data_IF_766542128069
#
_entry.id   IF_766542128069
#
_cell.length_a   1.000
_cell.length_b   1.000
_cell.length_c   1.000
_cell.angle_alpha   90.00
_cell.angle_beta   90.00
_cell.angle_gamma   90.00
#
_symmetry.space_group_name_H-M   'P 1'
#
loop_
_entity.id
_entity.type
_entity.pdbx_description
1 polymer ?
#
# COMPACT_ATOMS: atom_id res chain seq x y z
N UNK A 1 10.79 16.00 -44.26
CA UNK A 1 9.92 16.19 -43.59
C UNK A 1 8.53 15.22 -43.75
N UNK A 2 8.62 13.66 -42.86
CA UNK A 2 7.70 12.69 -43.37
C UNK A 2 7.03 13.16 -42.27
N UNK A 3 5.72 13.60 -42.31
CA UNK A 3 4.47 13.45 -40.81
C UNK A 3 4.23 11.72 -40.82
N UNK A 4 4.31 11.15 -39.51
CA UNK A 4 4.26 9.63 -39.31
C UNK A 4 2.91 10.42 -38.22
N UNK A 5 1.97 9.85 -38.89
CA UNK A 5 0.46 10.05 -38.33
C UNK A 5 1.01 9.55 -36.70
N UNK A 6 0.15 9.60 -35.73
CA UNK A 6 -0.20 9.30 -34.39
C UNK A 6 -1.62 8.25 -34.14
N UNK A 7 -1.60 6.75 -34.90
CA UNK A 7 -2.22 6.06 -34.87
C UNK A 7 -2.56 5.99 -33.21
N UNK A 8 -3.77 6.02 -32.53
CA UNK A 8 -4.16 6.21 -31.45
C UNK A 8 -3.68 4.23 -30.89
N UNK A 9 -2.97 3.90 -30.02
CA UNK A 9 -3.09 2.70 -29.85
C UNK A 9 -4.17 1.99 -29.21
N UNK A 10 -4.78 0.77 -29.70
CA UNK A 10 -6.11 0.33 -29.07
C UNK A 10 -6.06 -0.13 -27.68
N UNK A 11 -7.23 0.12 -26.43
CA UNK A 11 -7.51 0.52 -25.49
C UNK A 11 -7.43 -1.60 -24.94
N UNK A 12 -6.56 -2.18 -25.84
CA UNK A 12 -6.37 -3.87 -25.83
C UNK A 12 -4.73 -4.18 -25.44
N UNK A 13 -4.50 -3.15 -26.07
CA UNK A 13 -2.96 -3.33 -26.64
C UNK A 13 -1.44 -2.43 -25.45
N UNK A 14 -2.14 -1.92 -24.90
CA UNK A 14 -1.29 -1.36 -23.29
C UNK A 14 -1.25 -2.35 -22.38
N UNK A 15 -1.93 -3.72 -22.56
CA UNK A 15 -1.07 -4.93 -21.86
C UNK A 15 0.00 -5.55 -22.70
N UNK A 16 0.60 -5.25 -23.99
CA UNK A 16 1.80 -5.62 -24.61
C UNK A 16 2.77 -5.03 -24.19
N UNK A 17 3.11 -3.80 -23.16
CA UNK A 17 4.33 -2.88 -22.53
C UNK A 17 4.32 -3.69 -21.30
N UNK A 18 4.56 -5.02 -21.07
CA UNK A 18 5.24 -5.49 -20.24
C UNK A 18 6.58 -5.93 -20.10
N UNK A 19 7.65 -5.30 -20.78
CA UNK A 19 9.02 -5.53 -20.99
C UNK A 19 9.33 -6.71 -19.96
N UNK A 20 9.95 -7.67 -20.08
CA UNK A 20 10.62 -8.62 -19.89
C UNK A 20 10.85 -8.45 -18.19
N UNK A 21 10.09 -9.29 -17.08
CA UNK A 21 10.08 -8.77 -15.57
C UNK A 21 11.71 -9.84 -15.05
N UNK A 22 12.53 -8.65 -15.26
CA UNK A 22 14.06 -9.00 -14.58
C UNK A 22 13.92 -8.11 -13.01
N UNK A 23 12.72 -7.55 -13.31
CA UNK A 23 12.71 -6.87 -11.58
C UNK A 23 11.43 -7.50 -10.77
N UNK A 24 12.03 -7.60 -9.58
CA UNK A 24 11.24 -8.63 -8.69
C UNK A 24 10.13 -8.09 -8.39
N UNK A 25 9.31 -8.50 -7.12
CA UNK A 25 8.06 -7.74 -7.10
C UNK A 25 7.70 -6.75 -6.10
N UNK A 26 7.68 -5.60 -6.59
CA UNK A 26 7.60 -4.03 -5.52
C UNK A 26 6.52 -4.41 -4.97
N UNK A 27 6.89 -4.15 -3.47
CA UNK A 27 5.82 -4.00 -2.47
C UNK A 27 5.66 -3.06 -1.56
N UNK A 28 4.52 -2.92 -1.04
CA UNK A 28 4.46 -1.58 -0.51
C UNK A 28 3.76 -2.09 0.92
N UNK A 29 4.36 -1.72 2.31
CA UNK A 29 4.63 -1.48 3.64
C UNK A 29 3.72 0.16 3.95
N UNK A 30 2.86 -0.54 4.90
CA UNK A 30 1.78 0.65 5.70
C UNK A 30 1.82 0.21 6.98
N UNK A 31 2.22 1.48 7.90
CA UNK A 31 2.14 1.36 9.02
C UNK A 31 1.32 2.45 10.30
N UNK A 32 0.62 2.68 10.98
CA UNK A 32 -0.18 4.06 11.52
C UNK A 32 -0.62 3.56 12.99
N UNK A 33 -0.01 2.51 13.45
CA UNK A 33 -0.30 2.45 14.69
C UNK A 33 -0.21 3.58 15.70
N UNK A 34 0.86 4.44 15.45
CA UNK A 34 1.70 5.77 15.79
C UNK A 34 1.13 7.11 15.30
N UNK A 35 1.69 7.80 16.25
CA UNK A 35 1.54 9.32 16.52
C UNK A 35 2.43 9.57 14.41
N UNK A 36 3.42 8.93 14.38
CA UNK A 36 4.44 8.58 13.31
C UNK A 36 4.25 7.56 12.41
N UNK A 37 3.75 7.92 11.21
CA UNK A 37 2.93 7.08 10.14
C UNK A 37 4.48 6.22 9.51
N UNK A 38 4.83 5.32 9.07
CA UNK A 38 5.70 4.96 8.34
C UNK A 38 5.56 3.99 6.87
N UNK A 39 5.91 4.20 6.12
CA UNK A 39 6.17 3.60 4.76
C UNK A 39 7.29 3.04 4.47
N UNK A 40 7.15 1.81 3.46
CA UNK A 40 8.25 0.75 3.93
C UNK A 40 8.37 0.41 2.11
N UNK A 41 9.44 -0.06 1.21
CA UNK A 41 9.27 -0.19 -0.06
C UNK A 41 10.21 -1.32 -0.22
N UNK A 42 9.26 -2.15 -1.18
CA UNK A 42 10.42 -3.38 -0.76
C UNK A 42 10.52 -4.02 -2.01
N UNK A 43 11.60 -4.48 -2.97
CA UNK A 43 11.54 -5.73 -3.97
C UNK A 43 11.65 -7.18 -3.51
N UNK A 44 11.13 -8.09 -3.56
CA UNK A 44 10.89 -9.21 -3.28
C UNK A 44 10.50 -9.00 -1.83
N UNK A 45 11.72 -9.58 -1.22
CA UNK A 45 12.12 -9.65 0.43
C UNK A 45 13.18 -8.43 0.53
N UNK A 46 13.96 -7.97 -0.21
CA UNK A 46 15.09 -7.01 -0.47
C UNK A 46 13.70 -5.48 0.07
N UNK A 47 14.56 -4.86 1.02
CA UNK A 47 13.95 -3.37 1.60
C UNK A 47 14.53 -2.66 0.12
N UNK A 48 13.58 -1.52 -0.62
CA UNK A 48 14.30 -0.57 -1.07
C UNK A 48 14.79 0.67 -0.40
N UNK A 49 13.49 0.84 0.73
CA UNK A 49 13.61 2.04 1.03
C UNK A 49 12.61 2.39 2.18
N UNK A 50 12.96 3.14 3.25
CA UNK A 50 11.50 3.43 4.33
C UNK A 50 11.38 5.08 4.04
N UNK A 51 10.26 5.53 4.86
CA UNK A 51 10.04 6.85 4.48
C UNK A 51 9.12 7.03 6.32
N UNK A 52 9.58 7.44 7.28
CA UNK A 52 8.70 7.96 8.19
C UNK A 52 8.48 9.67 8.49
N UNK A 53 7.28 9.91 9.05
CA UNK A 53 6.99 11.45 9.13
C UNK A 53 5.84 11.45 10.28
N UNK A 54 5.74 12.75 10.78
CA UNK A 54 4.78 12.61 11.80
C UNK A 54 3.50 13.13 11.03
N UNK A 55 2.17 12.30 10.73
CA UNK A 55 1.23 12.80 10.31
C UNK A 55 0.00 13.16 11.24
N UNK A 56 0.38 13.03 12.37
CA UNK A 56 -0.56 13.47 13.61
C UNK A 56 -2.04 13.57 12.80
N UNK A 57 -2.85 14.50 13.02
CA UNK A 57 -4.21 14.47 12.14
C UNK A 57 -4.45 14.64 10.54
N UNK A 58 -3.26 14.71 9.57
CA UNK A 58 -3.17 15.29 8.56
C UNK A 58 -2.67 13.94 7.53
N UNK A 59 -2.13 12.93 8.75
CA UNK A 59 -2.76 11.48 7.41
C UNK A 59 -3.21 11.16 6.17
N UNK A 60 -4.45 11.33 6.14
CA UNK A 60 -5.16 11.41 4.87
C UNK A 60 -4.71 12.42 3.84
N UNK A 61 -4.12 13.39 3.77
CA UNK A 61 -3.92 14.65 3.19
C UNK A 61 -2.08 13.94 2.74
N UNK A 62 -1.47 13.53 3.92
CA UNK A 62 0.57 13.23 3.44
C UNK A 62 0.20 11.89 3.08
N UNK A 63 -0.31 10.71 3.56
CA UNK A 63 -0.30 9.56 2.79
C UNK A 63 0.21 9.42 1.57
N UNK A 64 -0.72 10.23 0.71
CA UNK A 64 -0.42 9.93 -0.77
C UNK A 64 0.93 10.63 -1.13
N UNK A 65 1.19 11.84 -0.84
CA UNK A 65 2.39 12.35 -0.84
C UNK A 65 3.58 11.76 -0.39
N UNK A 66 3.57 10.84 0.53
CA UNK A 66 4.42 10.35 0.90
C UNK A 66 4.95 8.88 0.08
N UNK A 67 3.80 8.52 -0.26
CA UNK A 67 4.17 7.00 -1.10
C UNK A 67 4.66 7.50 -2.31
N UNK A 68 4.13 8.80 -2.84
CA UNK A 68 4.70 9.09 -4.63
C UNK A 68 5.92 9.46 -4.13
N UNK A 69 6.40 10.26 -3.24
CA UNK A 69 7.88 10.23 -3.05
C UNK A 69 8.96 9.35 -2.52
N UNK A 70 8.07 8.40 -1.90
CA UNK A 70 8.91 7.43 -1.52
C UNK A 70 9.51 6.37 -2.94
N UNK A 71 8.17 6.60 -3.56
CA UNK A 71 8.82 5.66 -4.82
C UNK A 71 9.47 6.01 -5.75
N UNK A 72 9.07 8.01 -5.96
CA UNK A 72 10.01 8.35 -6.84
C UNK A 72 11.64 8.83 -6.79
N UNK A 73 11.73 8.16 -5.14
CA UNK A 73 13.19 8.04 -4.90
C UNK A 73 14.19 6.99 -5.39
N UNK A 74 12.92 6.16 -5.14
CA UNK A 74 13.44 4.58 -5.74
C UNK A 74 13.58 4.76 -7.41
N UNK A 75 12.95 5.55 -8.36
CA UNK A 75 12.73 5.71 -9.49
C UNK A 75 11.11 4.88 -10.07
N UNK A 76 10.49 4.62 -9.46
CA UNK A 76 9.77 3.82 -9.16
C UNK A 76 7.96 4.64 -9.79
N UNK A 77 7.12 3.96 -9.93
CA UNK A 77 5.58 4.85 -10.21
C UNK A 77 4.97 4.33 -9.46
N UNK A 78 3.55 4.88 -9.50
CA UNK A 78 2.46 3.75 -8.59
C UNK A 78 2.59 2.43 -9.49
N UNK A 79 2.14 2.62 -10.50
CA UNK A 79 1.88 1.87 -11.30
C UNK A 79 2.83 0.11 -11.13
N UNK A 80 3.93 0.91 -10.36
CA UNK A 80 4.70 -0.59 -10.31
C UNK A 80 4.53 -1.33 -9.35
N UNK A 81 3.95 -0.72 -8.24
CA UNK A 81 2.97 -1.43 -7.17
C UNK A 81 2.37 -2.76 -7.19
N UNK A 82 3.20 -3.73 -7.00
CA UNK A 82 2.71 -5.42 -6.86
C UNK A 82 2.14 -5.70 -5.64
N UNK A 83 1.95 -5.62 -5.00
CA UNK A 83 1.45 -5.42 -3.83
C UNK A 83 1.91 -4.78 -2.96
N UNK A 84 0.65 -5.12 -1.45
CA UNK A 84 0.52 -3.86 -0.33
C UNK A 84 0.03 -4.93 0.72
N UNK A 85 1.08 -4.61 1.91
CA UNK A 85 1.03 -4.99 2.98
C UNK A 85 0.73 -4.07 3.83
N UNK A 86 -0.39 -4.02 4.87
CA UNK A 86 -0.63 -3.02 5.99
C UNK A 86 -0.16 -3.85 7.20
N UNK A 87 -0.12 -2.94 8.20
CA UNK A 87 -0.12 -2.89 9.19
C UNK A 87 -1.64 -3.58 10.29
N UNK A 88 -2.29 -4.16 10.21
CA UNK A 88 -3.89 -4.24 11.10
C UNK A 88 -4.18 -3.64 12.63
N UNK A 89 -2.89 -3.38 13.11
CA UNK A 89 -3.46 -3.03 14.51
C UNK A 89 -2.64 -3.92 15.89
N UNK A 90 -2.64 -3.94 16.91
CA UNK A 90 -3.59 -2.66 17.87
C UNK A 90 -3.23 -1.25 17.70
N UNK A 91 -3.88 -0.57 17.71
CA UNK A 91 -3.10 0.98 17.55
C UNK A 91 -3.89 2.19 17.24
N UNK A 92 -3.70 3.17 16.56
CA UNK A 92 -4.38 4.07 16.26
C UNK A 92 -5.74 4.00 15.59
N UNK A 93 -6.95 3.68 15.99
CA UNK A 93 -7.97 3.78 15.86
C UNK A 93 -8.08 4.62 14.11
N UNK A 94 -8.36 5.99 14.43
CA UNK A 94 -8.28 6.65 13.16
C UNK A 94 -7.19 6.82 12.27
N UNK A 95 -5.85 6.24 12.71
CA UNK A 95 -4.44 6.18 11.67
C UNK A 95 -4.77 4.17 11.03
N UNK A 96 -5.15 3.73 11.41
CA UNK A 96 -5.59 2.13 10.88
C UNK A 96 -6.25 2.46 10.12
N UNK A 97 -7.81 2.84 10.13
CA UNK A 97 -8.53 3.35 9.41
C UNK A 97 -8.05 4.03 7.72
N UNK A 98 -7.63 4.91 8.50
CA UNK A 98 -7.84 6.12 7.27
C UNK A 98 -6.29 4.91 6.12
N UNK A 99 -5.52 4.10 7.14
CA UNK A 99 -4.23 3.57 6.11
C UNK A 99 -4.63 2.27 5.27
N UNK A 100 -5.83 1.35 6.07
CA UNK A 100 -6.51 0.69 5.63
C UNK A 100 -7.22 0.69 4.16
N UNK A 101 -8.17 1.98 4.24
CA UNK A 101 -8.85 2.26 3.29
C UNK A 101 -7.70 3.05 2.02
N UNK A 102 -7.04 3.88 2.28
CA UNK A 102 -6.17 4.30 1.51
C UNK A 102 -5.57 3.00 0.62
N UNK A 103 -5.24 1.83 1.80
CA UNK A 103 -4.54 0.70 1.10
C UNK A 103 -5.55 -0.43 -0.24
N UNK A 104 -6.59 -0.10 0.71
CA UNK A 104 -7.42 -1.28 -0.27
C UNK A 104 -7.98 -0.24 -1.50
N UNK A 105 -8.21 0.79 -1.43
CA UNK A 105 -8.53 1.84 -2.74
C UNK A 105 -7.54 1.73 -3.70
N UNK A 106 -5.79 2.15 -3.46
CA UNK A 106 -4.77 1.57 -4.00
C UNK A 106 -4.76 0.04 -4.68
N UNK A 107 -5.18 -0.70 -3.93
CA UNK A 107 -4.87 -2.35 -4.21
C UNK A 107 -6.24 -2.32 -5.37
N UNK A 108 -7.78 -1.76 -4.91
CA UNK A 108 -8.34 -2.54 -6.48
C UNK A 108 -8.23 -1.90 -7.15
N UNK A 109 -7.88 -0.39 -6.97
CA UNK A 109 -7.76 0.56 -8.48
C UNK A 109 -6.28 -0.33 -9.65
N UNK A 110 -5.87 -0.49 -8.88
CA UNK A 110 -4.09 -1.19 -9.71
C UNK A 110 -4.83 -3.10 -9.80
N UNK A 111 -5.36 -3.79 -9.00
CA UNK A 111 -6.28 -4.93 -9.20
C UNK A 111 -4.26 -5.79 -8.87
N UNK A 112 -4.50 -5.08 -7.25
CA UNK A 112 -2.95 -5.59 -6.74
C UNK A 112 -3.23 -6.67 -5.83
N UNK A 113 -2.83 -7.32 -5.11
CA UNK A 113 -3.37 -8.21 -4.02
C UNK A 113 -2.88 -7.91 -2.34
N UNK A 114 -3.27 -7.82 -1.76
CA UNK A 114 -3.33 -6.70 -0.18
C UNK A 114 -3.00 -7.84 0.81
N UNK A 115 -2.10 -7.42 1.84
CA UNK A 115 -2.58 -8.28 3.09
C UNK A 115 -2.24 -7.75 4.44
N UNK A 116 -3.06 -8.19 5.52
CA UNK A 116 -3.09 -6.95 6.48
C UNK A 116 -2.71 -8.46 8.09
N UNK A 117 -1.88 -7.64 8.43
CA UNK A 117 -0.37 -8.23 9.25
C UNK A 117 -0.88 -7.75 10.85
N UNK A 118 -0.53 -8.14 12.42
CA UNK A 118 -0.09 -7.94 13.09
C UNK A 118 1.15 -8.52 13.62
N UNK A 119 1.48 -7.67 15.15
CA UNK A 119 2.76 -8.03 15.63
C UNK A 119 3.92 -7.59 15.03
N UNK A 120 4.76 -8.57 15.64
CA UNK A 120 6.17 -7.83 15.41
C UNK A 120 7.13 -7.92 14.25
N UNK A 121 6.94 -8.74 13.86
CA UNK A 121 6.82 -9.37 12.24
C UNK A 121 5.65 -9.47 10.82
N UNK A 122 4.87 -8.15 10.92
CA UNK A 122 3.61 -8.11 10.09
C UNK A 122 4.20 -8.00 8.88
N UNK A 123 5.45 -6.86 8.50
CA UNK A 123 5.75 -6.92 7.36
C UNK A 123 6.55 -7.85 6.47
N UNK A 124 7.58 -8.93 7.45
CA UNK A 124 8.22 -10.50 6.41
C UNK A 124 7.08 -11.00 6.69
N UNK A 125 6.08 -11.01 7.40
CA UNK A 125 5.09 -12.60 7.42
C UNK A 125 4.18 -11.94 6.43
N UNK A 126 3.57 -10.70 5.71
CA UNK A 126 2.95 -10.28 4.92
C UNK A 126 3.38 -10.46 3.67
N UNK A 127 4.84 -10.11 3.56
CA UNK A 127 5.18 -10.16 2.05
C UNK A 127 5.87 -11.80 1.78
N UNK A 128 5.70 -12.90 2.58
CA UNK A 128 6.01 -13.94 2.29
C UNK A 128 4.33 -14.29 2.12
N UNK A 129 3.81 -14.06 2.83
CA UNK A 129 2.08 -14.13 2.12
C UNK A 129 2.33 -13.75 0.51
N UNK A 130 2.03 -12.69 0.39
CA UNK A 130 1.96 -12.19 -1.08
C UNK A 130 2.94 -12.72 -2.08
N UNK A 131 3.93 -13.12 -1.67
CA UNK A 131 5.10 -14.08 -2.36
C UNK A 131 4.35 -15.18 -2.49
N UNK A 132 3.53 -16.32 -1.26
CA UNK A 132 3.13 -17.17 -1.64
C UNK A 132 1.97 -17.41 -2.41
N UNK A 133 1.47 -16.28 -2.94
CA UNK A 133 0.07 -15.71 -3.75
C UNK A 133 -1.22 -15.86 -2.41
N UNK A 134 -1.19 -15.58 -1.43
CA UNK A 134 -2.28 -15.21 -0.42
C UNK A 134 -2.51 -13.68 -0.37
N UNK A 135 -3.51 -13.40 -0.22
CA UNK A 135 -4.09 -12.15 -0.15
C UNK A 135 -5.59 -12.07 0.82
N UNK A 136 -5.80 -10.45 1.10
CA UNK A 136 -7.10 -10.45 1.73
C UNK A 136 -8.07 -10.24 0.86
N UNK A 137 -9.42 -10.03 0.96
CA UNK A 137 -10.07 -9.46 0.02
C UNK A 137 -10.55 -8.33 0.41
N UNK A 138 -10.17 -7.41 1.59
CA UNK A 138 -10.41 -6.49 2.30
C UNK A 138 -9.32 -6.34 3.37
N UNK A 139 -8.59 -5.40 3.67
CA UNK A 139 -7.71 -4.99 4.94
C UNK A 139 -8.66 -4.53 5.37
N UNK A 140 -8.91 -5.38 7.03
CA UNK A 140 -9.62 -4.81 7.82
C UNK A 140 -8.46 -4.28 9.36
N UNK A 141 -8.57 -3.47 9.77
CA UNK A 141 -8.31 -2.88 11.29
C UNK A 141 -8.74 -3.78 12.42
N UNK A 142 -7.94 -4.71 13.13
CA UNK A 142 -7.92 -5.28 14.24
C UNK A 142 -7.79 -4.38 15.46
N UNK A 143 -9.26 -4.39 16.53
CA UNK A 143 -9.75 -3.75 17.26
C UNK A 143 -9.37 -4.20 18.49
N UNK A 144 -8.48 -4.46 19.88
CA UNK A 144 -8.23 -4.65 20.40
C UNK A 144 -9.39 -4.50 22.01
N UNK A 145 -10.12 -4.37 21.79
CA UNK A 145 -11.56 -3.67 22.16
C UNK A 145 -12.95 -4.58 21.76
N UNK A 146 -13.70 -4.66 22.06
CA UNK A 146 -15.05 -5.03 22.08
C UNK A 146 -15.67 -3.90 21.53
N UNK A 147 -16.45 -3.71 21.05
CA UNK A 147 -17.03 -2.20 20.99
C UNK A 147 -17.46 -1.80 21.89
N UNK A 148 -17.49 -0.62 22.30
CA UNK A 148 -17.90 0.38 23.47
C UNK A 148 -18.86 1.28 23.15
N UNK A 149 -20.27 0.65 23.26
CA UNK A 149 -21.27 1.38 23.11
C UNK A 149 -21.12 2.57 24.28
N UNK A 150 -20.82 4.11 23.75
CA UNK A 150 -21.39 4.75 24.52
C UNK A 150 -22.77 4.61 24.60
N UNK A 151 -23.58 4.23 25.25
CA UNK A 151 -25.24 5.10 25.56
C UNK A 151 -25.57 5.91 25.38
N UNK A 152 -26.17 6.52 24.26
CA UNK A 152 -26.64 7.93 23.97
C UNK A 152 -26.74 9.00 25.37
N UNK A 153 -26.38 9.70 25.23
CA UNK A 153 -26.16 10.63 26.45
C UNK A 153 -27.79 11.40 26.16
N UNK A 154 -28.95 10.69 27.28
CA UNK A 154 -30.11 11.62 27.13
C UNK A 154 -29.98 12.86 28.03
#
# INVERSE_FOLDING_TARGET
MTHVPFRGIPQSDYRLFHPEKERGTVILGLRTDKPEAELYLYDGQKKLGEKKWQAHRELAETIHKQINKLLMLQGLSLQQIEGIVCFKGPGSFTGLRISLSVANALAYAQAIPIVAKHGEKWIESGIKDLLAGKKDRIALPYYDRPAATTPPRK
#
